data_IF_609310074013
#
_entry.id   IF_609310074013
#
_cell.length_a   1.000
_cell.length_b   1.000
_cell.length_c   1.000
_cell.angle_alpha   90.00
_cell.angle_beta   90.00
_cell.angle_gamma   90.00
#
_symmetry.space_group_name_H-M   'P 1'
#
loop_
_entity.id
_entity.type
_entity.pdbx_description
1 polymer ?
#
# COMPACT_ATOMS: atom_id res chain seq x y z
N UNK A 1 15.56 -17.91 -4.37
CA UNK A 1 14.55 -17.53 -3.29
C UNK A 1 14.36 -19.16 -2.37
N UNK A 2 14.56 -19.51 -0.97
CA UNK A 2 14.03 -20.64 -0.51
C UNK A 2 12.33 -20.37 -0.57
N UNK A 3 12.34 -21.75 -0.46
CA UNK A 3 10.52 -21.62 -0.21
C UNK A 3 9.55 -20.66 0.78
N UNK A 4 10.75 -20.80 2.10
CA UNK A 4 10.55 -20.06 3.07
C UNK A 4 10.37 -18.93 2.90
N UNK A 5 11.35 -17.96 2.18
CA UNK A 5 10.81 -16.42 1.58
C UNK A 5 9.99 -16.32 0.56
N UNK A 6 9.38 -16.81 -0.18
CA UNK A 6 8.59 -16.95 -0.94
C UNK A 6 6.79 -17.01 0.10
N UNK A 7 7.05 -17.82 0.66
CA UNK A 7 5.64 -17.59 1.55
C UNK A 7 5.83 -16.90 2.82
N UNK A 8 6.72 -16.33 3.09
CA UNK A 8 6.73 -14.54 4.27
C UNK A 8 6.83 -13.77 3.37
N UNK A 9 7.23 -13.33 2.12
CA UNK A 9 6.62 -12.16 1.38
C UNK A 9 5.03 -12.49 0.56
N UNK A 10 4.90 -13.19 0.49
CA UNK A 10 3.34 -13.86 -0.07
C UNK A 10 2.46 -13.76 1.31
N UNK A 11 2.48 -13.91 1.96
CA UNK A 11 2.13 -13.91 3.60
C UNK A 11 2.13 -12.24 3.77
N UNK A 12 3.38 -11.52 3.96
CA UNK A 12 3.38 -9.84 4.52
C UNK A 12 2.60 -9.42 3.61
N UNK A 13 2.16 -9.30 2.09
CA UNK A 13 1.73 -8.91 0.86
C UNK A 13 0.04 -9.06 1.04
N UNK A 14 -0.64 -9.83 1.43
CA UNK A 14 -2.10 -10.11 1.89
C UNK A 14 -2.18 -9.71 3.53
N UNK A 15 -1.29 -9.67 3.96
CA UNK A 15 -1.23 -9.41 5.28
C UNK A 15 -1.40 -7.40 5.42
N UNK A 16 -0.32 -6.83 4.85
CA UNK A 16 -0.14 -5.57 3.81
C UNK A 16 -2.28 -4.91 3.01
N UNK A 17 -2.27 -5.54 2.58
CA UNK A 17 -3.18 -5.70 1.64
C UNK A 17 -4.64 -5.57 2.08
N UNK A 18 -4.57 -6.29 3.52
CA UNK A 18 -5.67 -6.66 4.10
C UNK A 18 -6.10 -5.03 4.97
N UNK A 19 -4.80 -5.23 5.68
CA UNK A 19 -5.00 -4.03 6.33
C UNK A 19 -4.88 -2.54 5.82
N UNK A 20 -4.30 -2.36 4.60
CA UNK A 20 -4.64 -1.29 4.18
C UNK A 20 -5.63 -1.10 3.27
N UNK A 21 -6.87 -2.07 2.62
CA UNK A 21 -8.13 -1.97 2.23
C UNK A 21 -8.96 -1.99 3.90
N UNK A 22 -8.74 -2.28 4.72
CA UNK A 22 -9.74 -1.78 6.01
C UNK A 22 -9.50 -0.39 6.41
N UNK A 23 -8.46 0.07 6.35
CA UNK A 23 -7.83 1.77 7.19
C UNK A 23 -8.53 2.27 5.58
N UNK A 24 -8.54 1.92 4.35
CA UNK A 24 -9.53 2.93 3.24
C UNK A 24 -10.57 2.34 3.13
N UNK A 25 -11.29 1.38 3.94
CA UNK A 25 -12.92 1.68 4.26
C UNK A 25 -13.44 2.52 5.02
N UNK A 26 -12.09 2.46 6.32
CA UNK A 26 -12.70 3.34 7.29
C UNK A 26 -12.67 4.84 6.86
N UNK A 27 -11.43 4.91 6.53
CA UNK A 27 -11.59 6.24 5.86
C UNK A 27 -12.76 7.24 5.21
N UNK A 28 -13.05 5.86 3.93
CA UNK A 28 -14.35 6.04 3.22
C UNK A 28 -15.95 6.02 4.01
N UNK A 29 -15.84 5.41 5.06
CA UNK A 29 -16.95 5.85 6.24
C UNK A 29 -16.52 6.84 6.80
N UNK A 30 -15.54 7.43 7.54
CA UNK A 30 -15.49 8.57 8.37
C UNK A 30 -16.15 9.98 7.18
N UNK A 31 -15.49 9.57 5.71
CA UNK A 31 -16.01 10.86 4.53
C UNK A 31 -17.49 10.75 4.47
N UNK A 32 -18.50 9.54 4.69
CA UNK A 32 -19.51 9.35 4.36
C UNK A 32 -20.64 9.95 5.43
N UNK A 33 -20.12 9.51 6.63
CA UNK A 33 -21.01 9.47 7.99
C UNK A 33 -20.29 11.00 8.40
N UNK A 34 -19.68 12.10 8.00
CA UNK A 34 -19.50 13.43 8.70
C UNK A 34 -20.94 13.95 7.55
N UNK A 35 -21.27 14.91 8.95
CA UNK A 35 -22.55 15.32 8.35
C UNK A 35 -22.69 17.07 8.30
N UNK A 36 -21.43 17.60 8.47
CA UNK A 36 -20.90 18.99 8.47
C UNK A 36 -21.70 19.52 7.28
N UNK A 37 -22.43 20.60 7.34
CA UNK A 37 -23.08 21.13 6.29
C UNK A 37 -22.10 22.26 5.42
N UNK A 38 -21.24 22.55 6.20
CA UNK A 38 -20.33 23.48 5.70
C UNK A 38 -18.84 22.28 5.28
N UNK A 39 -19.23 22.20 3.89
CA UNK A 39 -18.23 21.87 2.73
C UNK A 39 -18.58 20.01 1.97
N UNK A 40 -19.64 20.08 1.93
CA UNK A 40 -20.66 19.48 1.56
C UNK A 40 -19.80 18.78 -0.40
N UNK A 41 -20.18 20.39 -1.20
CA UNK A 41 -19.15 19.72 -2.29
C UNK A 41 -17.15 19.11 -1.93
N UNK A 42 -16.54 19.75 -1.21
CA UNK A 42 -15.38 19.40 -0.91
C UNK A 42 -15.38 17.87 -0.38
N UNK A 43 -16.16 17.40 0.29
CA UNK A 43 -16.26 15.75 1.27
C UNK A 43 -17.30 14.73 0.01
N UNK A 44 -17.63 15.54 -1.14
CA UNK A 44 -18.04 14.66 -2.53
C UNK A 44 -16.36 14.85 -3.05
N UNK A 45 -15.85 15.47 -3.02
CA UNK A 45 -14.42 15.43 -3.90
C UNK A 45 -13.59 14.94 -2.92
N UNK A 46 -13.14 14.51 -1.93
CA UNK A 46 -12.67 13.62 -1.23
C UNK A 46 -13.10 12.45 -1.04
N UNK A 47 -14.49 11.97 -1.06
CA UNK A 47 -14.84 10.98 -0.85
C UNK A 47 -14.80 10.05 -2.65
N UNK A 48 -14.62 10.66 -3.93
CA UNK A 48 -14.23 10.37 -4.92
C UNK A 48 -12.48 10.25 -5.13
N UNK A 49 -11.76 10.92 -4.51
CA UNK A 49 -10.49 10.98 -4.73
C UNK A 49 -9.57 9.82 -3.47
N UNK A 50 -10.70 9.63 -2.68
CA UNK A 50 -10.48 8.02 -1.83
C UNK A 50 -10.89 6.82 -2.51
N UNK A 51 -12.17 6.58 -3.25
CA UNK A 51 -12.21 6.06 -4.18
C UNK A 51 -11.09 5.84 -5.48
N UNK A 52 -10.52 6.94 -5.68
CA UNK A 52 -10.01 6.66 -6.80
C UNK A 52 -8.19 6.12 -6.35
N UNK A 53 -8.19 6.73 -5.80
CA UNK A 53 -6.89 6.46 -4.24
C UNK A 53 -7.08 4.59 -4.18
N UNK A 54 -8.04 4.62 -3.63
CA UNK A 54 -8.38 3.17 -3.02
C UNK A 54 -8.34 1.90 -4.48
N UNK A 55 -8.84 2.36 -5.53
CA UNK A 55 -9.26 1.69 -7.08
C UNK A 55 -7.27 1.76 -7.52
N UNK A 56 -6.31 2.55 -7.02
CA UNK A 56 -4.98 2.58 -7.10
C UNK A 56 -4.63 1.72 -6.88
N UNK A 57 -4.77 1.49 -5.56
CA UNK A 57 -4.18 0.85 -4.37
C UNK A 57 -4.25 -0.66 -5.05
N UNK A 58 -5.37 -1.22 -5.10
CA UNK A 58 -5.86 -2.27 -5.58
C UNK A 58 -5.53 -2.63 -6.89
N UNK A 59 -5.40 -1.78 -8.01
CA UNK A 59 -4.61 -2.24 -9.00
C UNK A 59 -3.00 -2.43 -9.07
N UNK A 60 -2.51 -1.60 -8.27
CA UNK A 60 -0.86 -2.53 -7.90
C UNK A 60 -0.87 -3.15 -7.24
N UNK A 61 -2.31 -3.78 -6.00
CA UNK A 61 -2.12 -4.85 -5.68
C UNK A 61 -2.34 -6.60 -6.45
N UNK A 62 -2.69 -6.12 -7.12
CA UNK A 62 -3.52 -6.97 -8.08
C UNK A 62 -1.91 -7.51 -9.08
N UNK A 63 -1.43 -6.16 -9.55
CA UNK A 63 -0.24 -5.95 -10.31
C UNK A 63 1.20 -6.84 -9.76
N UNK A 64 1.24 -6.24 -8.20
CA UNK A 64 2.31 -7.19 -7.56
C UNK A 64 2.78 -8.22 -7.48
N UNK A 65 2.20 -8.94 -7.85
CA UNK A 65 2.43 -10.82 -8.08
C UNK A 65 3.15 -10.73 -9.37
N UNK A 66 2.36 -10.30 -10.55
CA UNK A 66 2.50 -9.89 -11.59
C UNK A 66 4.29 -9.33 -12.01
N UNK A 67 4.12 -8.22 -11.91
CA UNK A 67 5.63 -7.66 -11.09
C UNK A 67 6.93 -8.48 -10.05
N UNK A 68 6.38 -9.14 -9.25
CA UNK A 68 7.17 -10.43 -8.54
C UNK A 68 7.57 -11.02 -9.44
N UNK A 69 7.19 -12.16 -10.32
CA UNK A 69 7.70 -13.07 -11.54
C UNK A 69 8.42 -11.95 -12.06
N UNK A 70 7.82 -11.45 -13.16
CA UNK A 70 9.16 -10.41 -13.53
C UNK A 70 10.35 -10.00 -13.01
N UNK A 71 10.12 -9.43 -12.54
CA UNK A 71 11.55 -8.71 -11.07
C UNK A 71 12.20 -9.62 -10.58
N UNK A 72 11.74 -11.24 -10.76
CA UNK A 72 11.80 -12.07 -9.81
C UNK A 72 13.71 -12.84 -10.55
N UNK A 73 13.97 -11.92 -11.14
CA UNK A 73 14.99 -12.33 -12.32
C UNK A 73 16.06 -11.13 -12.21
N UNK A 74 15.33 -9.65 -11.15
CA UNK A 74 16.02 -8.67 -10.94
C UNK A 74 16.48 -8.39 -9.07
N UNK A 75 15.58 -9.41 -8.50
CA UNK A 75 15.96 -9.53 -6.78
C UNK A 75 16.91 -11.19 -6.94
N UNK A 76 16.77 -11.78 -8.20
CA UNK A 76 17.59 -13.49 -7.80
C UNK A 76 19.28 -12.83 -7.72
N UNK A 77 19.43 -11.84 -7.99
CA UNK A 77 21.26 -11.70 -7.97
C UNK A 77 21.54 -10.01 -7.49
N UNK A 78 20.52 -9.57 -6.79
CA UNK A 78 20.34 -7.91 -6.43
C UNK A 78 21.78 -8.09 -5.16
N UNK A 79 22.62 -7.76 -4.97
CA UNK A 79 23.11 -7.18 -3.66
C UNK A 79 22.57 -5.95 -3.10
N UNK A 80 22.12 -5.45 -3.52
CA UNK A 80 20.76 -4.41 -3.41
C UNK A 80 20.22 -5.00 -1.86
N UNK A 81 19.26 -6.11 -1.95
CA UNK A 81 18.73 -6.86 -1.11
C UNK A 81 19.38 -6.69 0.34
N UNK A 82 21.19 -7.18 0.38
CA UNK A 82 21.56 -7.68 1.11
C UNK A 82 22.23 -6.18 2.31
N UNK A 83 22.28 -5.25 1.80
CA UNK A 83 22.47 -3.70 1.49
C UNK A 83 21.38 -2.61 2.50
N UNK A 84 20.29 -3.33 1.67
CA UNK A 84 19.05 -2.35 2.19
C UNK A 84 18.41 -3.44 3.42
N UNK A 85 18.30 -3.13 4.68
CA UNK A 85 17.27 -3.62 5.02
C UNK A 85 16.23 -2.80 5.56
N UNK A 86 15.51 -3.67 5.83
CA UNK A 86 14.01 -3.47 5.89
C UNK A 86 13.79 -2.33 6.83
N UNK A 87 14.24 -2.03 7.78
CA UNK A 87 14.53 -0.76 8.70
C UNK A 87 14.79 0.53 8.07
N UNK A 88 15.86 0.56 7.07
CA UNK A 88 15.95 1.58 6.45
C UNK A 88 14.59 1.91 5.37
N UNK A 89 14.24 1.05 4.86
CA UNK A 89 12.74 1.21 4.05
C UNK A 89 12.02 1.68 4.76
N UNK A 90 11.40 1.12 5.94
CA UNK A 90 10.56 1.55 6.69
C UNK A 90 10.69 2.96 7.47
N UNK A 91 12.06 3.38 7.96
CA UNK A 91 12.72 4.49 8.58
C UNK A 91 12.12 5.66 7.38
N UNK A 92 12.67 5.41 5.87
CA UNK A 92 13.05 6.34 5.08
C UNK A 92 11.48 6.74 4.67
N UNK A 93 10.56 5.57 4.66
CA UNK A 93 8.76 6.20 4.20
C UNK A 93 8.59 6.85 5.72
N UNK A 94 8.83 6.40 6.57
CA UNK A 94 7.74 7.46 8.03
C UNK A 94 8.65 8.31 8.02
N UNK A 95 10.54 8.71 7.26
CA UNK A 95 10.78 10.51 7.24
C UNK A 95 9.57 11.47 6.53
N UNK A 96 9.60 10.80 4.90
CA UNK A 96 9.02 11.01 3.90
C UNK A 96 7.12 11.54 3.95
N UNK A 97 6.66 10.41 4.50
CA UNK A 97 5.47 10.47 4.76
C UNK A 97 5.06 11.54 5.98
N UNK A 98 6.11 11.42 7.38
CA UNK A 98 5.83 12.20 8.34
C UNK A 98 6.18 14.15 7.71
N UNK A 99 6.80 13.75 6.86
CA UNK A 99 7.17 15.50 6.86
C UNK A 99 5.72 16.08 5.88
N UNK A 100 5.22 15.48 5.48
CA UNK A 100 3.63 16.09 4.97
C UNK A 100 2.61 16.44 5.76
#
# INVERSE_FOLDING_TARGET
LSPATQFAISFAHHLCGVILFAVNALVCSLIYFDKDDRGKFYRKYLLSLQICSTSADLVLNVYSPIAQFNYRIVYANSSIANIVDIGTVGSLLVFLYGQM
#
